data_IF_521059588099
#
_entry.id   IF_521059588099
#
_cell.length_a   1.000
_cell.length_b   1.000
_cell.length_c   1.000
_cell.angle_alpha   90.00
_cell.angle_beta   90.00
_cell.angle_gamma   90.00
#
_symmetry.space_group_name_H-M   'P 1'
#
loop_
_entity.id
_entity.type
_entity.pdbx_description
1 polymer ?
#
# COMPACT_ATOMS: atom_id res chain seq x y z
N UNK A 1 -6.19 1.75 1.65
CA UNK A 1 -5.31 2.51 2.05
C UNK A 1 -4.19 2.05 0.78
N UNK A 2 -4.50 3.20 0.43
CA UNK A 2 -3.15 3.25 -1.21
C UNK A 2 -2.10 3.79 -0.91
N UNK A 3 -1.14 3.54 -0.37
CA UNK A 3 0.65 3.83 -0.51
C UNK A 3 1.52 3.69 -1.66
N UNK A 4 0.90 2.77 -2.75
CA UNK A 4 1.02 2.55 -4.13
C UNK A 4 2.65 1.91 -3.92
N UNK A 5 2.31 0.45 -2.93
CA UNK A 5 3.99 -0.43 -2.87
C UNK A 5 3.27 -1.40 -1.86
N UNK A 6 4.02 -2.70 -1.52
CA UNK A 6 3.64 -3.64 -0.78
C UNK A 6 4.84 -2.95 0.63
N UNK A 7 4.08 -2.28 1.24
CA UNK A 7 4.40 -1.59 2.27
C UNK A 7 5.72 -3.28 3.30
N UNK A 8 5.21 -3.64 3.58
CA UNK A 8 5.23 -4.71 4.66
C UNK A 8 6.63 -5.41 3.78
N UNK A 9 6.58 -6.29 2.65
CA UNK A 9 7.19 -6.71 1.97
C UNK A 9 8.52 -5.93 1.69
N UNK A 10 8.76 -4.73 1.32
CA UNK A 10 9.15 -3.88 1.29
C UNK A 10 10.14 -3.40 2.23
N UNK A 11 9.42 -3.30 3.26
CA UNK A 11 10.35 -2.87 5.06
C UNK A 11 10.92 -4.29 5.16
N UNK A 12 10.23 -5.62 5.15
CA UNK A 12 11.36 -6.70 4.98
C UNK A 12 12.62 -6.70 4.30
N UNK A 13 12.67 -6.02 2.58
CA UNK A 13 13.67 -6.25 2.23
C UNK A 13 14.33 -5.22 2.99
N UNK A 14 14.24 -4.30 3.31
CA UNK A 14 15.29 -3.18 4.24
C UNK A 14 16.08 -4.10 5.28
N UNK A 15 15.09 -5.02 5.82
CA UNK A 15 15.37 -4.72 7.88
C UNK A 15 16.26 -6.37 7.16
N UNK A 16 16.45 -7.05 5.95
CA UNK A 16 16.85 -8.48 5.60
C UNK A 16 17.69 -8.69 4.35
N UNK A 17 17.06 -8.01 3.97
CA UNK A 17 18.22 -8.35 2.32
C UNK A 17 18.74 -6.99 1.58
N UNK A 18 19.27 -6.44 2.93
CA UNK A 18 20.37 -4.93 2.55
C UNK A 18 19.22 -4.30 1.45
N UNK A 19 18.35 -3.68 1.79
CA UNK A 19 17.41 -2.91 0.04
C UNK A 19 17.61 -3.04 -1.09
N UNK A 20 17.83 -5.03 -1.15
CA UNK A 20 17.32 -5.58 -2.33
C UNK A 20 16.01 -5.56 -2.72
N UNK A 21 15.33 -4.91 -3.48
CA UNK A 21 14.01 -4.51 -3.33
C UNK A 21 13.72 -5.35 -5.12
N UNK A 22 12.44 -6.08 -4.98
CA UNK A 22 11.55 -6.63 -5.82
C UNK A 22 10.35 -7.16 -5.85
N UNK A 23 9.94 -6.53 -7.15
CA UNK A 23 8.32 -6.95 -6.76
C UNK A 23 7.30 -5.68 -5.98
N UNK A 24 8.26 -4.69 -5.16
CA UNK A 24 7.74 -3.89 -3.93
C UNK A 24 6.70 -2.48 -4.56
N UNK A 25 7.47 -2.40 -5.10
CA UNK A 25 6.49 -0.91 -5.92
C UNK A 25 5.59 -1.49 -6.96
N UNK A 26 4.81 -0.71 -7.01
CA UNK A 26 3.24 -0.62 -7.45
C UNK A 26 2.98 0.79 -8.42
N UNK A 27 2.45 0.49 -9.70
CA UNK A 27 2.18 1.66 -10.29
C UNK A 27 0.73 3.01 -9.56
N UNK A 28 0.41 3.31 -9.86
CA UNK A 28 -0.61 4.36 -9.55
C UNK A 28 -1.82 3.46 -9.93
N UNK A 29 -2.65 2.19 -8.82
CA UNK A 29 -3.84 1.82 -9.54
C UNK A 29 -4.52 3.05 -9.30
N UNK A 30 -5.79 2.97 -9.76
CA UNK A 30 -7.46 4.06 -9.83
C UNK A 30 -7.94 3.04 -9.40
N UNK A 31 -8.15 2.83 -8.24
CA UNK A 31 -9.34 1.99 -7.33
C UNK A 31 -10.57 2.42 -7.13
N UNK A 32 -10.67 3.83 -7.46
CA UNK A 32 -11.90 4.20 -7.34
C UNK A 32 -12.71 3.62 -9.05
N UNK A 33 -11.73 3.68 -10.03
CA UNK A 33 -11.99 3.65 -11.17
C UNK A 33 -12.44 2.02 -11.67
N UNK A 34 -11.62 1.58 -10.76
CA UNK A 34 -11.96 0.14 -10.53
C UNK A 34 -13.39 -0.38 -9.88
N UNK A 35 -13.64 0.18 -8.94
CA UNK A 35 -14.73 0.04 -8.19
C UNK A 35 -16.71 0.90 -9.52
N UNK A 36 -15.85 1.75 -10.01
CA UNK A 36 -16.84 2.38 -10.72
C UNK A 36 -17.21 1.60 -11.72
N UNK A 37 -16.23 1.00 -12.88
CA UNK A 37 -16.45 0.17 -13.46
C UNK A 37 -17.34 -1.28 -13.07
N UNK A 38 -17.13 -1.61 -11.58
CA UNK A 38 -17.86 -2.45 -11.56
C UNK A 38 -19.41 -2.40 -11.11
N UNK A 39 -19.58 -1.24 -11.35
CA UNK A 39 -20.81 -0.68 -10.83
C UNK A 39 -21.39 -0.12 -8.96
N UNK A 40 -19.94 0.25 -8.26
CA UNK A 40 -19.62 0.72 -7.32
C UNK A 40 -19.90 2.19 -7.08
N UNK A 41 -19.64 3.15 -6.26
CA UNK A 41 -19.27 4.64 -6.53
C UNK A 41 -17.76 4.71 -5.99
N UNK A 42 -17.06 5.39 -6.22
CA UNK A 42 -15.77 5.77 -5.56
C UNK A 42 -15.79 6.93 -5.26
N UNK A 43 -14.55 7.18 -4.10
CA UNK A 43 -13.95 8.14 -3.67
C UNK A 43 -12.56 8.10 -3.33
N UNK A 44 -11.94 8.91 -3.75
CA UNK A 44 -10.87 9.41 -3.11
C UNK A 44 -10.20 10.01 -2.28
N UNK A 45 -9.47 9.77 -1.53
CA UNK A 45 -9.06 10.88 -0.02
C UNK A 45 -7.09 11.06 -0.42
N UNK A 46 -7.25 12.17 -0.84
CA UNK A 46 -5.95 12.55 -1.09
C UNK A 46 -5.32 13.58 0.74
N UNK A 47 -6.65 13.86 1.58
CA UNK A 47 -5.94 14.44 2.58
C UNK A 47 -6.82 13.90 3.80
N UNK A 48 -5.75 13.92 5.28
CA UNK A 48 -6.80 12.99 6.11
C UNK A 48 -7.75 13.91 6.88
N UNK A 49 -8.39 14.96 6.80
CA UNK A 49 -9.40 15.74 6.86
C UNK A 49 -10.62 15.08 6.26
N UNK A 50 -10.62 14.69 4.81
CA UNK A 50 -11.24 14.42 3.83
C UNK A 50 -12.08 13.27 4.27
N UNK A 51 -11.24 12.12 5.38
CA UNK A 51 -11.86 11.04 5.35
C UNK A 51 -13.10 11.16 6.01
N UNK A 52 -13.33 11.59 7.55
CA UNK A 52 -14.54 11.65 7.81
C UNK A 52 -15.71 11.76 6.84
N UNK A 53 -15.22 12.98 6.39
CA UNK A 53 -16.61 13.16 5.52
C UNK A 53 -16.74 12.28 4.03
N UNK A 54 -15.82 11.47 3.76
CA UNK A 54 -15.67 10.41 3.03
C UNK A 54 -16.66 9.39 3.26
N UNK A 55 -16.11 9.29 4.30
CA UNK A 55 -17.20 7.78 5.41
C UNK A 55 -18.43 8.54 5.63
N UNK A 56 -18.77 9.32 6.08
CA UNK A 56 -20.14 9.84 6.56
C UNK A 56 -21.28 9.61 4.89
N UNK A 57 -20.62 10.30 3.76
CA UNK A 57 -21.08 10.21 2.69
C UNK A 57 -20.94 8.68 2.19
N UNK A 58 -20.17 7.80 1.99
CA UNK A 58 -20.38 6.28 1.96
C UNK A 58 -21.36 5.46 2.37
N UNK A 59 -21.47 5.64 3.97
CA UNK A 59 -22.61 5.33 4.57
C UNK A 59 -24.14 6.07 4.51
N UNK A 60 -23.69 7.11 3.85
CA UNK A 60 -25.51 7.73 3.54
C UNK A 60 -25.82 7.09 2.48
N UNK A 61 -25.21 6.89 1.23
CA UNK A 61 -25.36 6.40 -0.17
C UNK A 61 -25.57 4.67 0.55
N UNK A 62 -24.96 4.34 1.33
CA UNK A 62 -25.21 2.62 1.52
C UNK A 62 -26.87 2.34 2.26
N UNK A 63 -27.04 3.25 3.14
CA UNK A 63 -28.33 3.21 3.42
C UNK A 63 -29.45 4.09 3.02
N UNK A 64 -29.01 5.17 2.30
CA UNK A 64 -30.61 5.21 1.74
C UNK A 64 -30.94 5.17 -0.09
N UNK A 65 -29.07 4.71 -0.22
CA UNK A 65 -29.34 4.53 -2.14
C UNK A 65 -29.07 2.98 -2.06
N UNK A 66 -28.67 2.27 -1.24
CA UNK A 66 -28.29 0.85 -1.50
C UNK A 66 -26.91 0.88 -2.15
N UNK A 67 -26.13 1.53 -2.47
CA UNK A 67 -25.00 1.81 -3.07
C UNK A 67 -23.93 1.56 -2.41
N UNK A 68 -22.88 0.22 -3.01
CA UNK A 68 -21.39 0.40 -2.06
C UNK A 68 -20.58 1.15 -2.51
N UNK A 69 -19.95 2.19 -2.04
CA UNK A 69 -18.83 2.87 -1.42
C UNK A 69 -17.20 2.03 -1.80
N UNK A 70 -16.40 2.56 -2.20
CA UNK A 70 -15.12 2.23 -2.38
C UNK A 70 -14.15 3.75 -1.46
N UNK A 71 -13.80 3.78 -0.62
CA UNK A 71 -13.24 4.65 -0.61
C UNK A 71 -11.75 4.47 -0.36
N UNK A 72 -10.48 5.37 -1.35
CA UNK A 72 -9.13 5.31 -1.62
C UNK A 72 -8.49 6.35 -1.15
N UNK A 73 -8.21 5.82 0.65
CA UNK A 73 -7.30 6.80 1.05
C UNK A 73 -5.80 6.52 0.40
N UNK A 74 -5.29 7.89 0.22
CA UNK A 74 -3.88 7.87 -0.50
C UNK A 74 -3.10 8.11 1.39
N UNK A 75 -2.09 7.38 1.05
CA UNK A 75 -1.42 7.05 2.21
C UNK A 75 0.17 7.60 1.62
N UNK A 76 0.84 8.07 2.77
CA UNK A 76 2.47 8.07 2.56
C UNK A 76 2.99 6.59 1.99
N UNK A 77 4.52 7.07 1.49
CA UNK A 77 4.81 5.41 1.32
C UNK A 77 6.05 5.59 2.25
N UNK A 78 6.40 5.70 3.34
CA UNK A 78 6.92 5.69 4.40
C UNK A 78 6.84 4.31 5.42
N UNK A 79 7.78 3.63 5.55
CA UNK A 79 7.87 2.49 6.05
C UNK A 79 7.67 2.66 7.31
N UNK A 80 6.96 1.97 7.90
CA UNK A 80 6.57 1.97 9.28
C UNK A 80 7.22 0.89 9.92
N UNK A 81 7.15 0.97 11.34
CA UNK A 81 8.24 -0.34 12.33
C UNK A 81 7.88 -1.35 12.03
N UNK A 82 8.66 -2.15 12.01
CA UNK A 82 8.41 -3.63 12.03
C UNK A 82 7.16 -4.12 12.96
N UNK A 83 5.91 -4.86 13.00
CA UNK A 83 4.73 -5.29 13.99
C UNK A 83 5.29 -6.57 15.07
N UNK A 84 6.82 -6.53 14.61
CA UNK A 84 7.36 -7.83 15.77
C UNK A 84 8.82 -7.56 15.31
N UNK A 85 9.02 -6.66 16.71
CA UNK A 85 10.87 -6.55 16.33
C UNK A 85 11.40 -7.75 16.69
N UNK A 86 11.04 -8.53 17.61
CA UNK A 86 11.78 -9.98 18.20
C UNK A 86 11.69 -11.13 17.62
N UNK A 87 10.55 -10.92 16.43
CA UNK A 87 10.41 -12.29 14.97
C UNK A 87 11.07 -12.17 13.67
N UNK A 88 11.98 -10.83 13.80
CA UNK A 88 12.46 -10.28 12.48
C UNK A 88 13.79 -9.93 13.28
N UNK A 89 14.80 -10.52 13.91
CA UNK A 89 16.16 -10.72 14.39
C UNK A 89 16.42 -11.97 13.48
N UNK A 90 16.29 -12.23 12.55
CA UNK A 90 17.07 -13.17 11.87
C UNK A 90 18.05 -13.05 10.99
N UNK A 91 19.43 -13.45 10.84
CA UNK A 91 20.34 -13.10 9.95
C UNK A 91 19.93 -13.06 8.63
N UNK A 92 20.30 -12.43 7.67
CA UNK A 92 20.19 -12.01 6.56
C UNK A 92 20.79 -12.84 5.90
N UNK A 93 19.49 -13.67 4.87
CA UNK A 93 20.12 -14.24 3.72
C UNK A 93 20.80 -14.12 2.63
N UNK A 94 22.19 -14.40 2.54
CA UNK A 94 21.91 -14.06 0.88
C UNK A 94 22.96 -14.88 0.33
N UNK A 95 21.95 -15.50 -1.29
CA UNK A 95 22.60 -16.46 -1.75
C UNK A 95 23.41 -15.49 -2.85
N UNK A 96 24.39 -16.34 -3.39
CA UNK A 96 25.40 -15.84 -3.82
C UNK A 96 24.77 -15.54 -5.26
N UNK A 97 24.20 -16.28 -5.75
CA UNK A 97 23.37 -16.49 -6.91
C UNK A 97 22.67 -15.04 -7.33
N UNK A 98 22.28 -14.39 -5.97
CA UNK A 98 21.31 -13.26 -6.12
C UNK A 98 22.08 -11.79 -5.07
N UNK A 99 23.38 -12.07 -4.99
CA UNK A 99 24.02 -11.05 -4.88
C UNK A 99 24.40 -9.05 -5.42
N UNK A 100 24.43 -9.68 -6.69
CA UNK A 100 24.43 -8.91 -8.05
C UNK A 100 22.71 -7.53 -8.15
N UNK A 101 21.48 -8.05 -7.62
CA UNK A 101 20.52 -7.87 -7.67
C UNK A 101 20.24 -6.65 -6.48
N UNK A 102 20.71 -6.44 -5.47
CA UNK A 102 20.25 -5.52 -4.56
C UNK A 102 21.22 -4.31 -5.15
N UNK A 103 21.41 -3.11 -5.84
CA UNK A 103 21.95 -2.21 -5.73
C UNK A 103 21.18 -1.16 -7.29
N UNK A 104 20.51 -1.98 -8.18
CA UNK A 104 20.23 -1.47 -9.49
C UNK A 104 18.84 -1.61 -9.30
N UNK A 105 18.16 -1.24 -8.27
CA UNK A 105 16.15 -1.22 -8.55
C UNK A 105 15.99 0.51 -8.96
N UNK A 106 15.60 0.56 -10.15
CA UNK A 106 15.30 1.69 -10.65
C UNK A 106 14.43 2.86 -9.68
N UNK A 107 14.02 2.38 -8.55
CA UNK A 107 13.06 3.14 -7.59
C UNK A 107 13.75 3.19 -6.25
N UNK A 108 14.48 3.32 -6.37
CA UNK A 108 15.24 4.50 -5.12
C UNK A 108 14.26 5.52 -4.80
#
# INVERSE_FOLDING_TARGET
FHNRHWGAEKKNQVDFYDRRFIAAELTDQHFVNIAESMGAEGIRVDKLEDVGPALKKAIDMQMNERKTTIIEIMCSRELGDPFRKDALSKPVRFLDKYKDFGEKSPHR
#
